data_IF_768796578367
#
_entry.id   IF_768796578367
#
_cell.length_a   1.000
_cell.length_b   1.000
_cell.length_c   1.000
_cell.angle_alpha   90.00
_cell.angle_beta   90.00
_cell.angle_gamma   90.00
#
_symmetry.space_group_name_H-M   'P 1'
#
loop_
_entity.id
_entity.type
_entity.pdbx_description
1 polymer ?
#
# COMPACT_ATOMS: atom_id res chain seq x y z
N UNK A 1 -16.91 0.19 -3.55
CA UNK A 1 -18.35 -0.49 -4.36
C UNK A 1 -18.28 -2.02 -3.42
N UNK A 2 -19.41 -2.36 -3.72
CA UNK A 2 -20.49 -3.42 -3.25
C UNK A 2 -20.07 -4.85 -4.32
N UNK A 3 -19.56 -5.66 -3.53
CA UNK A 3 -18.79 -6.99 -4.00
C UNK A 3 -20.02 -7.99 -3.36
N UNK A 4 -21.37 -8.01 -3.02
CA UNK A 4 -22.23 -8.97 -2.75
C UNK A 4 -21.78 -9.37 -1.17
N UNK A 5 -21.91 -8.54 -0.29
CA UNK A 5 -21.92 -9.30 0.90
C UNK A 5 -19.98 -8.90 1.86
N UNK A 6 -19.60 -8.10 0.91
CA UNK A 6 -18.02 -7.53 1.10
C UNK A 6 -18.19 -6.07 0.50
N UNK A 7 -17.35 -5.15 1.06
CA UNK A 7 -17.07 -3.52 0.72
C UNK A 7 -16.20 -3.63 0.15
N UNK A 8 -15.69 -2.45 -0.93
CA UNK A 8 -14.29 -2.26 -1.71
C UNK A 8 -14.40 -1.17 -1.20
N UNK A 9 -13.66 -0.43 -0.66
CA UNK A 9 -13.49 1.09 -0.23
C UNK A 9 -11.88 1.41 -1.53
N UNK A 10 -12.20 2.54 -2.62
CA UNK A 10 -11.21 2.60 -3.53
C UNK A 10 -11.09 3.72 -3.59
N UNK A 11 -10.05 3.89 -3.46
CA UNK A 11 -9.09 5.71 -3.21
C UNK A 11 -7.53 5.65 -3.57
N UNK A 12 -7.06 6.75 -4.53
CA UNK A 12 -6.17 7.51 -4.88
C UNK A 12 -5.24 7.09 -3.78
N UNK A 13 -3.59 7.09 -3.58
CA UNK A 13 -2.78 7.53 -2.58
C UNK A 13 -1.48 7.68 -3.54
N UNK A 14 -0.37 8.68 -3.00
CA UNK A 14 0.42 9.33 -3.77
C UNK A 14 1.58 8.10 -3.15
N UNK A 15 2.33 7.59 -4.39
CA UNK A 15 3.39 6.29 -3.76
C UNK A 15 4.54 6.55 -4.53
N UNK A 16 5.76 5.67 -4.36
CA UNK A 16 7.05 5.71 -4.85
C UNK A 16 6.92 5.23 -6.77
N UNK A 17 5.33 4.60 -7.25
CA UNK A 17 5.68 3.85 -8.02
C UNK A 17 4.83 4.61 -9.18
N UNK A 18 3.90 5.19 -8.86
CA UNK A 18 3.18 5.55 -9.91
C UNK A 18 2.23 6.88 -9.24
N UNK A 19 2.32 7.97 -9.82
CA UNK A 19 1.33 9.35 -9.75
C UNK A 19 0.05 8.88 -9.59
N UNK A 20 -0.38 7.98 -10.14
CA UNK A 20 -2.57 7.10 -10.51
C UNK A 20 -2.00 5.94 -9.65
N UNK A 21 -1.36 5.83 -8.37
CA UNK A 21 -1.54 4.62 -7.64
C UNK A 21 -3.20 4.48 -6.89
N UNK A 22 -3.71 3.37 -7.16
CA UNK A 22 -4.79 3.25 -6.57
C UNK A 22 -4.81 1.56 -5.42
N UNK A 23 -5.47 2.32 -4.54
CA UNK A 23 -5.22 1.04 -3.46
C UNK A 23 -6.82 0.95 -3.32
N UNK A 24 -6.99 -0.70 -3.00
CA UNK A 24 -8.18 -0.93 -2.32
C UNK A 24 -8.38 -1.61 -0.51
N UNK A 25 -9.17 -1.17 0.03
CA UNK A 25 -9.20 -1.71 0.82
C UNK A 25 -10.87 -2.38 1.09
N UNK A 26 -9.90 -3.74 2.06
CA UNK A 26 -11.49 -4.82 2.01
C UNK A 26 -12.11 -4.68 3.67
N UNK A 27 -12.67 -3.68 4.26
CA UNK A 27 -12.88 -3.81 5.92
C UNK A 27 -13.34 -4.91 6.51
N UNK A 28 -14.16 -6.22 5.71
CA UNK A 28 -14.76 -7.35 6.29
C UNK A 28 -13.64 -8.33 6.40
N UNK A 29 -12.54 -8.42 5.60
CA UNK A 29 -11.43 -9.39 5.78
C UNK A 29 -10.38 -8.43 6.33
N UNK A 30 -10.33 -7.10 6.92
CA UNK A 30 -8.75 -6.22 7.50
C UNK A 30 -7.70 -6.26 5.95
N UNK A 31 -8.02 -6.32 4.85
CA UNK A 31 -7.23 -6.61 3.98
C UNK A 31 -6.55 -5.04 3.24
N UNK A 32 -5.51 -5.24 2.86
CA UNK A 32 -4.95 -3.92 2.34
C UNK A 32 -4.58 -4.39 0.50
N UNK A 33 -4.99 -3.85 -0.69
CA UNK A 33 -4.23 -4.10 -1.51
C UNK A 33 -3.99 -3.19 -1.86
N UNK A 34 -2.38 -3.18 -2.24
CA UNK A 34 -1.33 -2.10 -2.14
C UNK A 34 -0.52 -2.34 -3.59
N UNK A 35 -1.17 -3.64 -4.47
CA UNK A 35 -0.35 -3.50 -5.75
C UNK A 35 1.73 -2.96 -5.70
N UNK A 36 1.85 -2.39 -6.67
CA UNK A 36 3.13 -1.84 -6.57
C UNK A 36 3.59 -0.67 -5.81
N UNK A 37 2.77 -0.02 -4.84
CA UNK A 37 2.71 0.54 -4.36
C UNK A 37 4.15 1.65 -3.54
N UNK A 38 4.77 -0.22 -3.35
CA UNK A 38 6.15 0.06 -2.11
C UNK A 38 6.95 -0.40 -2.77
N UNK A 39 7.06 -0.65 -4.21
CA UNK A 39 8.06 -1.11 -5.01
C UNK A 39 8.93 0.11 -5.22
N UNK A 40 10.38 0.38 -5.96
CA UNK A 40 11.05 1.58 -6.61
C UNK A 40 10.52 1.94 -7.81
N UNK A 41 10.31 3.32 -7.73
CA UNK A 41 10.05 4.22 -8.78
C UNK A 41 10.64 3.27 -10.25
N UNK A 42 9.94 2.58 -10.95
CA UNK A 42 11.01 2.42 -12.31
C UNK A 42 11.31 2.89 -13.39
N UNK A 43 10.45 4.21 -13.05
CA UNK A 43 9.75 5.25 -14.39
C UNK A 43 10.94 6.30 -13.54
N UNK A 44 11.91 6.59 -12.43
CA UNK A 44 12.78 7.44 -12.25
C UNK A 44 13.94 7.01 -11.93
N UNK A 45 14.82 5.87 -12.41
CA UNK A 45 15.90 5.02 -12.22
C UNK A 45 15.85 4.66 -10.31
N UNK A 46 14.53 3.99 -10.15
CA UNK A 46 14.78 3.89 -8.74
C UNK A 46 14.83 4.69 -8.17
N UNK A 47 14.41 5.93 -8.01
CA UNK A 47 14.34 7.33 -7.44
C UNK A 47 13.48 6.62 -6.53
N UNK A 48 14.33 6.75 -5.00
CA UNK A 48 13.05 7.04 -4.06
C UNK A 48 13.13 8.37 -3.26
N UNK A 49 11.66 8.63 -3.73
CA UNK A 49 11.25 9.61 -3.08
C UNK A 49 10.41 9.50 -1.42
N UNK A 50 10.98 9.68 -0.63
CA UNK A 50 11.16 9.47 1.22
C UNK A 50 9.93 9.74 1.34
N UNK A 51 9.47 11.47 0.99
CA UNK A 51 8.34 12.48 1.08
C UNK A 51 7.12 11.26 1.11
N UNK A 52 7.18 11.13 -0.41
CA UNK A 52 5.68 9.84 -0.94
C UNK A 52 6.01 8.63 -0.26
N UNK A 53 7.16 7.91 0.16
CA UNK A 53 6.96 6.68 1.26
C UNK A 53 6.64 6.95 2.28
N UNK A 54 6.92 8.23 3.06
CA UNK A 54 5.93 8.55 4.11
C UNK A 54 4.94 9.23 4.47
N UNK A 55 4.42 9.40 3.40
CA UNK A 55 2.90 9.28 2.95
C UNK A 55 2.18 8.26 2.79
N UNK A 56 2.66 7.30 1.99
CA UNK A 56 2.00 5.88 1.63
C UNK A 56 2.26 5.27 3.30
N UNK A 57 3.19 5.69 4.18
CA UNK A 57 3.09 4.97 5.12
C UNK A 57 2.05 5.19 6.34
N UNK A 58 2.14 6.11 6.20
CA UNK A 58 1.12 7.09 6.98
C UNK A 58 -0.47 6.92 6.45
N UNK A 59 -0.70 6.62 4.97
CA UNK A 59 -1.84 6.19 5.00
C UNK A 59 -2.31 4.69 5.69
N UNK A 60 -0.95 3.53 5.34
CA UNK A 60 -1.03 2.47 5.40
C UNK A 60 -1.24 2.00 7.01
N UNK A 61 -0.76 2.82 7.79
CA UNK A 61 -0.77 2.94 9.38
C UNK A 61 -2.27 3.53 9.52
N UNK A 62 -3.05 4.67 8.92
CA UNK A 62 -4.20 5.15 9.27
C UNK A 62 -5.41 4.19 8.78
N UNK A 63 -5.31 2.78 8.02
CA UNK A 63 -6.44 1.82 7.37
C UNK A 63 -6.36 0.41 8.65
N UNK A 64 -7.43 0.46 9.52
CA UNK A 64 -7.40 -1.23 9.93
C UNK A 64 -7.65 -2.88 9.13
N UNK A 65 -6.26 -2.64 8.84
CA UNK A 65 -5.45 -4.06 7.82
C UNK A 65 -4.72 -4.97 8.79
N UNK A 66 -5.31 -6.09 8.54
CA UNK A 66 -4.56 -7.44 8.97
C UNK A 66 -3.34 -7.56 8.26
N UNK A 67 -3.38 -7.96 7.31
CA UNK A 67 -2.96 -8.06 5.65
C UNK A 67 -2.91 -6.76 4.33
N UNK A 68 -1.24 -7.01 4.03
CA UNK A 68 -1.45 -5.98 2.55
C UNK A 68 -0.74 -7.23 1.45
N UNK A 69 -1.41 -6.87 0.56
CA UNK A 69 -1.34 -7.50 -0.69
C UNK A 69 -0.35 -6.66 -1.82
N UNK A 70 0.47 -7.29 -1.41
CA UNK A 70 1.53 -6.46 -2.67
C UNK A 70 1.85 -7.40 -4.10
N UNK A 71 1.95 -6.72 -5.36
CA UNK A 71 2.07 -7.69 -6.48
C UNK A 71 3.14 -8.34 -7.29
N UNK A 72 4.19 -8.20 -5.95
CA UNK A 72 5.03 -9.21 -6.25
C UNK A 72 5.93 -9.84 -4.91
N UNK A 73 5.10 -10.05 -4.30
CA UNK A 73 5.64 -10.92 -3.29
C UNK A 73 4.17 -11.43 -3.00
N UNK A 74 4.52 -12.48 -1.52
CA UNK A 74 3.35 -13.58 -0.85
C UNK A 74 2.46 -11.93 0.24
N UNK A 75 1.38 -12.03 0.60
CA UNK A 75 0.48 -10.98 1.73
C UNK A 75 1.48 -10.83 2.93
N UNK A 76 2.13 -10.49 2.69
CA UNK A 76 2.18 -9.10 4.87
C UNK A 76 1.58 -8.99 5.94
N UNK A 77 1.88 -9.40 6.63
CA UNK A 77 0.71 -8.84 7.83
C UNK A 77 1.26 -7.20 7.52
N UNK A 78 0.48 -6.16 8.16
CA UNK A 78 0.68 -4.57 8.41
C UNK A 78 2.09 -4.40 9.10
N UNK A 79 2.15 -5.08 10.00
CA UNK A 79 3.25 -4.35 10.72
C UNK A 79 4.75 -5.21 10.11
N UNK A 80 4.44 -6.53 9.97
CA UNK A 80 5.84 -6.32 9.18
C UNK A 80 6.30 -5.49 7.54
N UNK A 81 4.95 -5.35 7.33
CA UNK A 81 5.55 -4.41 5.85
C UNK A 81 5.57 -3.02 6.58
N UNK A 82 5.05 -2.31 7.74
CA UNK A 82 5.89 -1.02 8.34
C UNK A 82 7.10 -1.52 8.72
N UNK A 83 7.43 -2.34 9.26
CA UNK A 83 8.52 -2.53 9.60
C UNK A 83 9.83 -2.63 8.84
N UNK A 84 9.66 -3.03 7.45
CA UNK A 84 10.41 -2.98 6.21
C UNK A 84 10.37 -1.71 5.73
N UNK A 85 9.43 -0.72 5.33
CA UNK A 85 9.17 0.51 5.21
C UNK A 85 10.47 1.63 6.05
N UNK A 86 9.68 1.18 7.42
CA UNK A 86 10.75 2.28 8.17
C UNK A 86 12.25 1.88 8.19
N UNK A 87 12.89 0.85 7.68
CA UNK A 87 14.17 0.93 7.12
C UNK A 87 14.86 1.21 6.24
N UNK A 88 14.08 2.18 5.27
CA UNK A 88 14.16 2.72 4.46
C UNK A 88 14.54 4.44 4.45
N UNK A 89 14.47 5.00 5.61
CA UNK A 89 15.34 6.12 5.62
C UNK A 89 14.89 6.02 7.34
#
# INVERSE_FOLDING_TARGET
>A
MNLGGMTAEIFHTESLHSEDTVVIYIPEEKLLFLGDATSEDFFNDGYMDIEKLKTLVNHIENIDCEYCILGHTEPLKKQDLLDYLYTLY
#
